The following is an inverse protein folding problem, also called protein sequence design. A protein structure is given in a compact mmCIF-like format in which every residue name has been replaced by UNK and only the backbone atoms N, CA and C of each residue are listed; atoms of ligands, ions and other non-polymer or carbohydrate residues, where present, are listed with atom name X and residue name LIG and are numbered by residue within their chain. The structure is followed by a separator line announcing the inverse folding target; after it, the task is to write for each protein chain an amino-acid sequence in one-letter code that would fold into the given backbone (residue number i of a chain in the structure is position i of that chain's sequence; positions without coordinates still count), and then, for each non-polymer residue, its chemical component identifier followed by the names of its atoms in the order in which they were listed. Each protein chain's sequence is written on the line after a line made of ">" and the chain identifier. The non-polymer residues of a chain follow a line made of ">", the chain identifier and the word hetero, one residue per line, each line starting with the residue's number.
data_IF_573067378101
#
_entry.id   IF_573067378101
#
_cell.length_a   1.000
_cell.length_b   1.000
_cell.length_c   1.000
_cell.angle_alpha   90.00
_cell.angle_beta   90.00
_cell.angle_gamma   90.00
#
_symmetry.space_group_name_H-M   'P 1'
#
loop_
_entity.id
_entity.type
_entity.pdbx_description
1 polymer ?
#
# COMPACT_ATOMS: atom_id res chain seq x y z
N UNK A 1 31.51 -3.96 -12.23
CA UNK A 1 30.93 -3.58 -12.84
C UNK A 1 30.77 -4.12 -14.29
N UNK A 2 31.08 -5.44 -14.79
CA UNK A 2 30.72 -5.86 -15.83
C UNK A 2 29.35 -6.69 -16.02
N UNK A 3 29.07 -7.40 -14.95
CA UNK A 3 27.54 -7.65 -14.86
C UNK A 3 26.35 -7.33 -14.77
N UNK A 4 26.29 -6.04 -14.97
CA UNK A 4 25.19 -5.44 -14.94
C UNK A 4 24.45 -4.82 -16.15
N UNK A 5 25.02 -5.15 -17.61
CA UNK A 5 24.98 -5.32 -18.75
C UNK A 5 24.23 -6.54 -19.35
N UNK A 6 24.18 -7.72 -18.80
CA UNK A 6 23.60 -9.14 -19.06
C UNK A 6 21.66 -8.85 -19.28
N UNK A 7 21.31 -7.89 -18.29
CA UNK A 7 19.83 -7.86 -17.84
C UNK A 7 18.88 -7.00 -19.38
N UNK A 8 19.19 -6.21 -19.82
CA UNK A 8 19.02 -5.50 -20.75
C UNK A 8 18.97 -5.34 -22.62
N UNK A 9 18.47 -6.79 -22.77
CA UNK A 9 18.11 -6.90 -23.84
C UNK A 9 17.14 -5.87 -24.70
N UNK A 10 18.55 -5.44 -25.34
CA UNK A 10 17.40 -4.42 -26.66
C UNK A 10 16.15 -3.41 -26.50
N UNK A 11 16.83 -2.19 -26.14
CA UNK A 11 15.95 -1.35 -26.50
C UNK A 11 16.36 -0.87 -27.79
N UNK A 12 15.33 -0.81 -28.95
CA UNK A 12 15.70 -0.29 -30.48
C UNK A 12 16.06 1.05 -30.46
N UNK A 13 17.08 1.24 -31.27
CA UNK A 13 17.59 3.05 -31.46
C UNK A 13 16.59 3.44 -32.27
N UNK A 14 15.70 4.24 -31.84
CA UNK A 14 14.88 5.15 -32.23
C UNK A 14 14.62 6.71 -32.36
N UNK A 15 15.12 7.33 -34.10
CA UNK A 15 14.77 8.79 -34.16
C UNK A 15 15.74 9.90 -33.98
N UNK A 16 16.43 9.90 -34.63
CA UNK A 16 17.24 12.11 -34.64
C UNK A 16 16.67 12.78 -33.95
N UNK A 17 15.27 13.02 -34.19
CA UNK A 17 14.53 14.00 -33.56
C UNK A 17 14.17 13.84 -31.67
N UNK A 18 14.21 12.85 -31.11
CA UNK A 18 13.94 12.49 -30.11
C UNK A 18 15.35 12.94 -29.29
N UNK A 19 16.43 12.67 -30.21
CA UNK A 19 17.72 12.81 -29.27
C UNK A 19 18.21 14.53 -29.35
N UNK A 20 17.39 15.14 -29.80
CA UNK A 20 17.66 16.60 -29.87
C UNK A 20 17.07 17.24 -28.85
N UNK A 21 15.71 16.36 -28.17
CA UNK A 21 14.80 16.64 -27.59
C UNK A 21 15.04 16.56 -25.67
N UNK A 22 15.65 15.51 -26.12
CA UNK A 22 16.40 14.77 -24.99
C UNK A 22 18.05 15.81 -24.35
N UNK A 23 18.80 16.22 -25.26
CA UNK A 23 19.72 16.94 -25.45
C UNK A 23 19.55 18.72 -24.85
N UNK A 24 17.85 19.27 -24.82
CA UNK A 24 17.14 20.11 -23.95
C UNK A 24 16.82 19.58 -22.45
N UNK A 25 16.75 18.71 -21.85
CA UNK A 25 16.30 18.36 -20.73
C UNK A 25 17.65 18.10 -19.69
N UNK A 26 19.01 17.56 -20.59
CA UNK A 26 20.07 17.59 -20.10
C UNK A 26 21.23 19.06 -19.75
N UNK A 27 20.40 19.90 -20.70
CA UNK A 27 21.14 21.14 -20.68
C UNK A 27 20.40 22.23 -19.53
N UNK A 28 19.76 21.66 -18.90
CA UNK A 28 19.17 22.21 -17.46
C UNK A 28 19.33 21.68 -16.17
N UNK A 29 20.11 22.44 -15.33
CA UNK A 29 19.91 21.68 -13.80
C UNK A 29 18.71 22.13 -13.01
N UNK A 30 17.91 20.98 -13.26
CA UNK A 30 16.67 20.65 -12.32
C UNK A 30 16.59 20.94 -11.12
N UNK A 31 17.97 20.41 -10.87
CA UNK A 31 17.96 20.03 -9.29
C UNK A 31 18.02 21.47 -8.22
N UNK A 32 18.07 22.58 -9.24
CA UNK A 32 17.98 23.88 -8.45
C UNK A 32 16.73 24.53 -8.52
N UNK A 33 15.73 24.02 -8.64
CA UNK A 33 14.58 24.79 -9.22
C UNK A 33 13.17 23.59 -7.39
N UNK A 34 13.05 24.80 -7.12
CA UNK A 34 11.91 24.43 -5.81
C UNK A 34 11.40 23.19 -6.72
N UNK A 35 10.69 22.29 -5.72
CA UNK A 35 9.37 21.73 -6.29
C UNK A 35 8.18 22.61 -5.44
N UNK A 36 7.24 22.65 -6.86
CA UNK A 36 6.37 23.75 -7.26
C UNK A 36 4.91 22.30 -6.98
N UNK A 37 3.84 22.96 -7.45
CA UNK A 37 2.20 22.54 -8.07
C UNK A 37 2.35 21.51 -9.06
N UNK A 38 1.96 20.64 -8.95
CA UNK A 38 1.05 19.45 -10.35
C UNK A 38 -0.22 20.05 -10.85
N UNK A 39 -0.83 21.50 -10.39
CA UNK A 39 -2.32 21.69 -10.73
C UNK A 39 -2.20 22.23 -12.05
N UNK A 40 -2.94 21.02 -13.19
CA UNK A 40 -3.46 21.24 -14.40
C UNK A 40 -4.63 22.26 -14.85
N UNK A 41 -4.49 22.99 -15.74
CA UNK A 41 -5.64 23.65 -16.14
C UNK A 41 -6.59 22.96 -16.96
N UNK A 42 -8.08 22.95 -16.21
CA UNK A 42 -9.25 22.64 -16.87
C UNK A 42 -9.80 22.77 -18.23
N UNK A 43 -9.21 22.20 -19.23
CA UNK A 43 -9.60 22.64 -21.26
C UNK A 43 -11.31 22.38 -21.13
N UNK A 44 -12.02 22.97 -21.98
CA UNK A 44 -13.44 22.60 -22.47
C UNK A 44 -13.52 21.45 -22.68
N UNK A 45 -12.72 20.45 -23.67
CA UNK A 45 -13.15 19.49 -23.89
C UNK A 45 -12.80 18.62 -22.59
N UNK A 46 -11.48 19.11 -21.57
CA UNK A 46 -11.92 17.79 -20.21
C UNK A 46 -12.79 17.87 -19.17
N UNK A 47 -13.63 18.92 -19.54
CA UNK A 47 -14.56 19.84 -18.58
C UNK A 47 -15.65 18.71 -18.98
N UNK A 48 -15.93 18.87 -20.20
CA UNK A 48 -16.89 17.98 -21.23
C UNK A 48 -16.75 16.28 -21.43
N UNK A 49 -15.53 16.13 -21.14
CA UNK A 49 -15.42 14.61 -20.92
C UNK A 49 -15.70 14.19 -19.62
N UNK A 50 -15.32 15.06 -18.77
CA UNK A 50 -15.37 15.20 -17.44
C UNK A 50 -17.24 14.90 -17.21
N UNK A 51 -17.99 15.39 -17.27
CA UNK A 51 -19.10 15.33 -17.66
C UNK A 51 -20.16 14.27 -18.36
N UNK A 52 -19.44 13.94 -19.63
CA UNK A 52 -19.83 12.97 -20.67
C UNK A 52 -20.09 11.49 -20.05
N UNK A 53 -18.91 11.24 -19.03
CA UNK A 53 -17.96 10.14 -18.26
C UNK A 53 -19.63 9.89 -17.10
N UNK A 54 -19.50 10.88 -16.82
CA UNK A 54 -20.66 11.32 -15.45
C UNK A 54 -22.25 10.47 -16.03
N UNK A 55 -22.71 11.46 -17.01
CA UNK A 55 -23.47 10.83 -17.56
C UNK A 55 -23.92 9.54 -18.60
N UNK A 56 -23.19 9.27 -19.01
CA UNK A 56 -22.81 7.85 -19.77
C UNK A 56 -22.74 6.46 -18.79
N UNK A 57 -22.04 6.69 -17.30
CA UNK A 57 -21.72 5.91 -16.75
C UNK A 57 -23.29 5.90 -15.92
N UNK A 58 -24.04 6.75 -15.55
CA UNK A 58 -25.01 6.77 -14.81
C UNK A 58 -26.58 5.93 -15.88
N UNK A 59 -26.20 6.33 -16.93
CA UNK A 59 -27.08 5.40 -17.87
C UNK A 59 -27.73 4.19 -17.86
N UNK A 60 -26.41 3.46 -17.34
CA UNK A 60 -27.05 1.99 -17.22
C UNK A 60 -27.63 2.07 -15.79
N UNK A 61 -27.04 2.22 -15.06
CA UNK A 61 -27.83 2.32 -13.57
C UNK A 61 -29.42 2.68 -13.62
N UNK A 62 -29.83 3.90 -14.32
CA UNK A 62 -30.72 4.53 -14.72
C UNK A 62 -31.33 3.63 -15.77
N UNK A 63 -31.51 3.22 -16.17
CA UNK A 63 -32.58 2.28 -17.36
C UNK A 63 -32.55 1.23 -16.25
N UNK A 64 -31.96 0.59 -15.64
CA UNK A 64 -32.25 -0.75 -14.57
C UNK A 64 -33.35 -0.34 -13.50
N UNK A 65 -33.12 0.90 -12.83
CA UNK A 65 -34.22 1.63 -11.74
C UNK A 65 -35.40 1.92 -12.36
N UNK A 66 -35.58 2.29 -13.68
CA UNK A 66 -36.61 2.10 -14.55
C UNK A 66 -37.52 1.28 -14.88
N UNK A 67 -36.51 0.22 -15.36
CA UNK A 67 -37.52 -1.37 -15.81
C UNK A 67 -37.56 -1.74 -14.26
N UNK A 68 -36.87 -1.44 -13.31
CA UNK A 68 -36.89 -2.42 -11.81
C UNK A 68 -38.48 -1.93 -11.50
N UNK A 69 -38.44 -0.98 -11.53
CA UNK A 69 -39.92 0.43 -10.67
C UNK A 69 -41.53 -0.51 -11.91
N UNK A 70 -41.41 -0.42 -12.95
CA UNK A 70 -42.20 -1.27 -13.99
C UNK A 70 -42.21 -2.41 -13.85
N UNK A 71 -41.20 -3.24 -13.33
CA UNK A 71 -41.98 -4.64 -13.33
C UNK A 71 -42.37 -5.34 -11.44
N UNK A 72 -41.47 -4.78 -10.99
CA UNK A 72 -41.09 -5.16 -9.38
C UNK A 72 -42.13 -4.29 -8.58
N UNK A 73 -42.32 -2.91 -9.23
CA UNK A 73 -43.75 -2.54 -8.25
C UNK A 73 -44.53 -1.99 -8.37
N UNK A 74 -45.46 -2.71 -9.73
CA UNK A 74 -46.30 -2.62 -10.68
C UNK A 74 -47.02 -3.35 -9.74
N UNK A 75 -48.23 -2.89 -9.60
CA UNK A 75 -49.72 -3.15 -8.64
C UNK A 75 -50.00 -3.37 -7.11
N UNK A 76 -49.07 -4.08 -6.14
CA UNK A 76 -49.34 -4.67 -4.87
C UNK A 76 -48.36 -4.40 -4.24
N UNK A 77 -48.11 -3.31 -3.42
CA UNK A 77 -47.33 -3.16 -2.35
C UNK A 77 -46.71 -4.56 -1.42
N UNK A 78 -48.07 -5.06 -1.07
CA UNK A 78 -48.39 -5.98 0.14
C UNK A 78 -48.04 -7.64 -0.33
N UNK A 79 -48.05 -7.57 -1.80
CA UNK A 79 -47.94 -9.18 -2.14
C UNK A 79 -46.00 -9.20 -2.40
N UNK A 80 -45.84 -8.10 -2.74
CA UNK A 80 -44.71 -7.38 -3.03
C UNK A 80 -43.73 -7.06 -2.02
N UNK A 81 -43.92 -7.25 -0.68
CA UNK A 81 -43.63 -6.76 0.62
C UNK A 81 -41.94 -7.19 0.61
N UNK A 82 -41.48 -8.05 0.24
CA UNK A 82 -40.33 -9.19 0.35
C UNK A 82 -39.30 -8.32 -0.74
N UNK A 83 -39.80 -8.12 -1.81
CA UNK A 83 -38.86 -6.73 -2.59
C UNK A 83 -38.11 -5.61 -1.74
N UNK A 84 -38.72 -5.19 -0.41
CA UNK A 84 -38.31 -3.99 0.26
C UNK A 84 -36.89 -4.86 1.42
N UNK A 85 -36.90 -5.91 1.12
CA UNK A 85 -35.97 -6.71 1.86
C UNK A 85 -34.87 -6.18 0.92
N UNK A 86 -35.34 -6.64 0.02
CA UNK A 86 -34.17 -6.96 -1.39
C UNK A 86 -33.37 -5.78 -1.86
N UNK A 87 -33.98 -4.37 -1.49
CA UNK A 87 -33.95 -2.90 -1.96
C UNK A 87 -32.31 -2.56 -1.82
N UNK A 88 -32.00 -2.63 -0.55
CA UNK A 88 -30.51 -2.87 -0.65
C UNK A 88 -29.49 -3.72 -1.23
N UNK A 89 -29.43 -5.08 -1.48
CA UNK A 89 -29.08 -5.22 -2.81
C UNK A 89 -29.45 -4.59 -4.19
N UNK A 90 -30.56 -4.17 -4.02
CA UNK A 90 -30.17 -3.54 -5.70
C UNK A 90 -29.82 -2.48 -5.73
N UNK A 91 -29.64 -1.56 -4.45
CA UNK A 91 -29.12 -0.04 -4.19
C UNK A 91 -27.53 -0.31 -4.62
N UNK A 92 -27.06 -1.34 -4.08
CA UNK A 92 -25.83 -1.85 -4.02
C UNK A 92 -25.05 -2.39 -5.43
N UNK A 93 -26.11 -3.49 -6.48
CA UNK A 93 -26.24 -3.47 -7.38
C UNK A 93 -25.87 -2.48 -8.39
N UNK A 94 -26.57 -1.40 -8.06
CA UNK A 94 -26.90 -0.15 -9.09
C UNK A 94 -25.60 0.68 -8.98
N UNK A 95 -25.27 0.66 -7.83
CA UNK A 95 -23.70 1.50 -7.74
C UNK A 95 -22.75 0.78 -8.35
N UNK A 96 -22.53 -0.58 -7.73
CA UNK A 96 -21.41 -1.49 -8.35
C UNK A 96 -21.45 -1.29 -9.48
N UNK A 97 -22.97 -1.18 -10.51
CA UNK A 97 -22.83 -1.41 -11.96
C UNK A 97 -22.36 -0.12 -12.60
N UNK A 98 -22.70 1.49 -11.35
CA UNK A 98 -22.12 2.51 -12.12
C UNK A 98 -20.67 2.50 -11.67
N UNK A 99 -19.91 1.84 -11.04
CA UNK A 99 -18.65 1.81 -10.78
C UNK A 99 -17.91 0.47 -11.98
N UNK A 100 -18.55 -0.10 -12.09
CA UNK A 100 -17.93 -1.05 -13.31
C UNK A 100 -18.07 -0.40 -14.52
N UNK A 101 -19.08 0.42 -15.00
CA UNK A 101 -19.69 1.23 -16.30
C UNK A 101 -18.68 2.40 -16.49
N UNK A 102 -18.19 3.18 -14.97
CA UNK A 102 -17.38 4.09 -15.15
C UNK A 102 -15.66 4.00 -15.17
N UNK A 103 -15.45 2.42 -15.19
CA UNK A 103 -14.40 1.91 -14.99
C UNK A 103 -14.23 1.38 -16.43
N UNK A 104 -14.98 1.04 -17.30
CA UNK A 104 -15.30 0.51 -18.62
C UNK A 104 -15.00 2.05 -19.30
N UNK A 105 -15.61 2.43 -19.38
CA UNK A 105 -15.66 3.78 -20.15
C UNK A 105 -14.27 4.87 -19.86
N UNK A 106 -13.87 4.68 -18.94
CA UNK A 106 -13.16 5.40 -18.63
C UNK A 106 -11.82 4.80 -19.40
N UNK A 107 -11.78 3.49 -19.17
CA UNK A 107 -10.21 2.78 -19.82
C UNK A 107 -10.34 2.90 -21.20
N UNK A 108 -11.79 2.74 -21.79
CA UNK A 108 -11.76 2.83 -23.21
C UNK A 108 -11.41 4.00 -23.87
N UNK A 109 -11.72 4.93 -22.92
CA UNK A 109 -11.33 6.95 -23.65
C UNK A 109 -9.72 6.70 -23.26
N UNK A 110 -9.10 6.31 -22.60
CA UNK A 110 -7.94 6.61 -22.15
C UNK A 110 -7.00 5.55 -23.37
N UNK A 111 -7.28 4.67 -23.52
CA UNK A 111 -7.16 3.52 -24.46
C UNK A 111 -7.05 4.23 -25.73
N UNK A 112 -8.34 5.29 -26.20
CA UNK A 112 -8.65 6.13 -27.10
C UNK A 112 -7.53 7.01 -27.59
N UNK A 113 -7.48 7.71 -25.90
CA UNK A 113 -6.10 9.12 -26.20
C UNK A 113 -5.08 8.36 -26.55
N UNK A 114 -4.37 7.54 -26.23
CA UNK A 114 -3.20 6.74 -26.31
C UNK A 114 -2.56 6.24 -28.02
N UNK A 115 -3.71 5.94 -28.23
CA UNK A 115 -4.05 5.49 -29.54
C UNK A 115 -3.22 7.04 -30.44
N UNK A 116 -4.44 7.99 -29.84
CA UNK A 116 -4.20 9.54 -31.43
C UNK A 116 -2.89 10.31 -30.56
N UNK A 117 -2.42 9.89 -29.24
CA UNK A 117 -1.16 11.03 -28.84
C UNK A 117 -0.39 9.97 -27.34
N UNK A 118 0.74 9.08 -27.56
CA UNK A 118 1.21 8.13 -26.68
C UNK A 118 1.95 9.72 -26.01
N UNK A 119 1.34 9.31 -24.58
CA UNK A 119 2.44 9.75 -23.20
C UNK A 119 3.40 9.67 -23.39
N UNK A 120 4.40 10.68 -23.20
CA UNK A 120 6.25 11.22 -23.35
C UNK A 120 6.14 11.92 -22.25
N UNK A 121 7.77 11.26 -21.88
CA UNK A 121 8.91 11.51 -20.73
C UNK A 121 9.36 13.65 -21.42
N UNK A 122 9.31 14.45 -20.19
CA UNK A 122 9.83 15.97 -21.01
C UNK A 122 9.33 16.91 -20.46
N UNK A 123 9.91 18.24 -20.59
CA UNK A 123 9.44 19.59 -20.65
C UNK A 123 8.55 19.62 -21.72
N UNK A 124 7.27 20.38 -21.13
CA UNK A 124 6.33 21.12 -22.26
C UNK A 124 5.74 22.24 -21.56
N UNK A 125 5.58 23.26 -22.52
CA UNK A 125 4.93 24.11 -22.36
C UNK A 125 4.18 24.19 -22.03
N UNK A 126 3.07 25.34 -20.89
CA UNK A 126 1.85 25.12 -20.74
C UNK A 126 1.41 26.15 -21.52
N UNK A 127 0.85 25.78 -22.59
CA UNK A 127 0.30 26.16 -23.87
C UNK A 127 -0.95 25.46 -24.51
N UNK A 128 -2.26 25.65 -24.93
CA UNK A 128 -3.15 25.00 -25.78
C UNK A 128 -2.53 24.99 -26.88
N UNK A 129 -1.59 25.06 -27.79
CA UNK A 129 -1.01 24.81 -28.53
C UNK A 129 0.00 23.42 -28.35
N UNK A 130 0.84 23.41 -27.59
CA UNK A 130 1.24 22.20 -27.08
C UNK A 130 0.14 21.20 -27.02
N UNK A 131 0.34 19.77 -28.12
CA UNK A 131 -0.22 18.64 -27.85
C UNK A 131 0.02 17.70 -26.58
N UNK A 132 1.31 18.10 -26.12
CA UNK A 132 1.57 16.67 -25.34
C UNK A 132 1.23 17.41 -24.45
N UNK A 133 1.18 18.84 -23.32
CA UNK A 133 0.68 19.45 -22.45
C UNK A 133 -1.13 19.33 -22.80
N UNK A 134 -2.14 19.08 -23.82
CA UNK A 134 -3.00 19.27 -24.02
C UNK A 134 -3.79 18.34 -23.61
N UNK A 135 -2.88 16.56 -24.47
CA UNK A 135 -3.77 15.38 -24.16
C UNK A 135 -2.84 14.76 -22.93
N UNK A 136 -2.29 15.53 -22.03
CA UNK A 136 -1.83 15.50 -20.77
C UNK A 136 -2.65 15.78 -19.98
N UNK A 137 -3.64 16.87 -20.26
CA UNK A 137 -4.58 17.15 -19.38
C UNK A 137 -5.78 16.55 -19.41
N UNK A 138 -5.76 15.86 -20.79
CA UNK A 138 -7.58 15.08 -20.95
C UNK A 138 -7.31 13.72 -20.14
N UNK A 139 -6.06 13.26 -20.06
CA UNK A 139 -5.86 11.65 -19.59
C UNK A 139 -6.01 12.34 -17.59
N UNK A 140 -5.73 13.31 -17.58
CA UNK A 140 -5.26 13.35 -16.06
C UNK A 140 -7.28 13.31 -15.56
N UNK A 141 -7.36 14.59 -16.48
CA UNK A 141 -8.93 14.80 -16.29
C UNK A 141 -10.30 13.06 -16.44
N UNK A 142 -10.09 12.41 -16.89
CA UNK A 142 -10.42 11.42 -17.56
C UNK A 142 -9.98 10.18 -15.60
N UNK A 143 -8.58 10.27 -15.32
CA UNK A 143 -8.80 9.48 -14.48
C UNK A 143 -9.05 10.21 -13.12
N UNK A 144 -8.83 11.33 -12.94
CA UNK A 144 -9.32 12.00 -11.60
C UNK A 144 -10.42 11.58 -11.41
N UNK A 145 -11.73 11.72 -12.61
CA UNK A 145 -13.01 11.36 -12.32
C UNK A 145 -13.32 9.84 -11.87
N UNK A 146 -12.38 9.22 -12.24
CA UNK A 146 -12.54 7.46 -12.34
C UNK A 146 -12.05 7.21 -10.50
N UNK A 147 -10.18 8.34 -10.46
CA UNK A 147 -10.54 8.05 -8.67
C UNK A 147 -11.12 8.60 -7.78
N UNK A 148 -12.27 9.65 -7.89
CA UNK A 148 -13.07 10.16 -7.54
C UNK A 148 -14.58 9.33 -7.34
N UNK A 149 -14.63 8.93 -8.40
CA UNK A 149 -15.78 7.69 -8.50
C UNK A 149 -15.42 6.56 -7.29
N UNK A 150 -13.85 6.03 -7.64
CA UNK A 150 -13.74 4.62 -6.99
C UNK A 150 -13.58 4.54 -5.35
N UNK A 151 -12.98 6.10 -5.45
CA UNK A 151 -12.31 6.32 -3.66
C UNK A 151 -14.00 6.24 -3.04
N UNK A 152 -15.18 7.25 -3.72
CA UNK A 152 -15.89 7.70 -3.06
C UNK A 152 -17.15 6.21 -2.30
N UNK A 153 -16.43 5.03 -2.83
CA UNK A 153 -17.14 3.86 -2.69
C UNK A 153 -16.97 3.15 -1.42
N UNK A 154 -17.68 2.81 -0.75
CA UNK A 154 -17.96 1.80 0.73
C UNK A 154 -16.95 1.11 0.72
N UNK A 155 -16.41 0.58 0.08
CA UNK A 155 -15.06 -0.34 0.20
C UNK A 155 -13.71 -0.33 -0.92
N UNK A 156 -12.56 0.74 0.27
CA UNK A 156 -11.59 1.16 -0.16
C UNK A 156 -10.68 -0.02 -0.97
N UNK A 157 -11.00 -0.78 -0.81
CA UNK A 157 -9.80 -2.33 -1.51
C UNK A 157 -10.57 -2.28 -2.75
N UNK A 158 -11.25 -1.69 -3.16
CA UNK A 158 -11.73 -2.37 -4.45
C UNK A 158 -10.90 -0.86 -5.33
N UNK A 159 -10.91 0.48 -4.94
CA UNK A 159 -10.21 1.61 -5.29
C UNK A 159 -8.86 0.42 -6.04
N UNK A 160 -7.89 -0.66 -5.28
CA UNK A 160 -7.06 -0.94 -5.89
C UNK A 160 -7.04 -1.78 -7.19
N UNK A 161 -7.92 -1.99 -8.00
CA UNK A 161 -9.01 -2.31 -9.37
C UNK A 161 -8.54 -1.38 -10.06
N UNK A 162 -8.72 -0.10 -9.48
CA UNK A 162 -8.88 1.26 -11.01
C UNK A 162 -7.14 1.58 -10.79
N UNK A 163 -6.38 1.21 -9.54
CA UNK A 163 -4.93 1.45 -9.90
C UNK A 163 -4.48 0.51 -11.26
N UNK A 164 -4.87 -0.48 -11.03
CA UNK A 164 -4.03 -1.43 -11.98
C UNK A 164 -4.76 -1.36 -13.67
N UNK A 165 -6.20 -0.80 -13.78
CA UNK A 165 -6.50 -0.55 -14.69
C UNK A 165 -5.77 1.16 -15.48
N UNK A 166 -5.34 1.61 -14.58
CA UNK A 166 -4.74 2.52 -14.86
C UNK A 166 -3.30 2.87 -15.41
N UNK A 167 -2.88 0.93 -15.23
CA UNK A 167 -1.31 0.61 -15.25
C UNK A 167 -0.51 0.94 -14.25
N UNK A 168 -1.26 1.65 -13.03
CA UNK A 168 -0.50 1.79 -12.07
C UNK A 168 -0.14 0.41 -11.36
N UNK A 169 0.73 -0.38 -11.16
CA UNK A 169 1.78 -1.28 -10.80
C UNK A 169 1.14 -1.53 -8.94
N UNK A 170 0.46 -1.45 -8.56
CA UNK A 170 -0.26 -1.58 -7.32
C UNK A 170 -0.77 -2.83 -6.80
N UNK A 171 0.49 -3.33 -5.69
CA UNK A 171 -0.25 -4.31 -5.08
C UNK A 171 -1.49 -4.47 -3.88
N UNK A 172 -1.77 -5.37 -3.57
CA UNK A 172 -2.76 -5.17 -2.65
C UNK A 172 -2.52 -5.05 -1.25
N UNK A 173 -1.80 -5.52 -0.71
CA UNK A 173 -0.78 -5.21 0.76
C UNK A 173 -0.67 -4.07 0.81
N UNK A 174 -0.20 -3.32 -0.47
CA UNK A 174 0.45 -1.33 0.19
C UNK A 174 -0.63 -1.01 -0.02
N UNK A 175 -0.20 -0.01 1.45
CA UNK A 175 -1.06 1.55 2.35
C UNK A 175 -0.93 2.09 1.35
N UNK A 176 -2.07 2.78 0.40
CA UNK A 176 -1.52 4.19 -0.36
C UNK A 176 -2.67 5.20 0.28
N UNK A 177 -3.64 4.70 0.84
CA UNK A 177 -5.19 5.14 1.06
C UNK A 177 -4.90 6.88 1.61
N UNK A 178 -3.93 7.62 2.26
CA UNK A 178 -3.26 8.69 2.84
C UNK A 178 -2.45 9.21 2.40
N UNK A 179 -2.04 8.70 1.46
CA UNK A 179 -1.10 9.83 0.35
C UNK A 179 -1.69 10.38 -0.93
N UNK A 180 -1.06 11.43 -1.71
CA UNK A 180 -1.23 12.49 -2.70
C UNK A 180 -0.55 11.61 -3.82
N UNK A 181 -0.50 10.44 -4.76
CA UNK A 181 -0.35 10.03 -6.04
C UNK A 181 -0.80 10.72 -6.98
N UNK A 182 0.26 10.98 -8.10
CA UNK A 182 -0.35 11.48 -9.08
C UNK A 182 -0.67 10.16 -10.28
N UNK A 183 -0.96 9.71 -11.08
CA UNK A 183 -1.76 8.85 -11.76
C UNK A 183 -1.50 8.31 -13.14
N UNK A 184 -0.58 9.03 -13.82
CA UNK A 184 0.76 8.82 -14.65
C UNK A 184 2.09 8.70 -14.29
N UNK A 185 2.89 8.07 -14.89
CA UNK A 185 4.43 7.67 -14.85
C UNK A 185 4.67 7.70 -13.63
N UNK A 186 4.32 6.47 -12.73
CA UNK A 186 4.36 6.24 -11.37
C UNK A 186 4.54 4.47 -11.30
N UNK A 187 5.80 4.20 -10.86
CA UNK A 187 6.03 2.74 -11.28
C UNK A 187 5.54 2.44 -9.36
N UNK A 188 4.99 1.91 -8.55
CA UNK A 188 4.95 1.11 -7.40
C UNK A 188 5.49 -0.88 -8.07
N UNK A 189 6.21 -0.73 -6.31
CA UNK A 189 6.49 -1.96 -6.50
C UNK A 189 5.45 -2.62 -5.57
N UNK A 190 5.38 -3.73 -4.83
CA UNK A 190 5.07 -4.85 -4.09
C UNK A 190 5.10 -4.19 -2.68
N UNK A 191 4.30 -4.64 -1.80
CA UNK A 191 4.24 -4.38 -0.54
C UNK A 191 4.88 -2.63 0.29
N UNK A 192 4.40 -1.78 -0.24
CA UNK A 192 5.25 -0.13 -0.06
C UNK A 192 4.00 0.51 0.80
N UNK A 193 4.59 1.29 1.30
CA UNK A 193 4.16 2.00 2.69
C UNK A 193 4.08 3.69 2.23
N UNK A 194 3.06 4.61 1.50
CA UNK A 194 2.65 5.98 1.85
C UNK A 194 2.19 6.36 3.00
N UNK A 195 2.89 7.30 3.81
CA UNK A 195 2.38 7.89 5.20
C UNK A 195 0.96 8.82 4.64
N UNK A 196 0.57 9.13 5.50
CA UNK A 196 -0.18 9.92 5.58
C UNK A 196 0.20 11.14 5.15
N UNK A 197 -0.44 11.96 4.21
CA UNK A 197 0.15 13.33 3.39
C UNK A 197 1.39 13.34 2.67
N UNK A 198 1.91 12.55 2.76
CA UNK A 198 2.57 11.93 1.62
C UNK A 198 2.34 12.34 0.52
N UNK A 199 3.65 13.36 -0.49
CA UNK A 199 2.85 13.30 -1.32
C UNK A 199 4.23 13.08 -2.86
N UNK A 200 3.72 11.92 -4.00
CA UNK A 200 3.95 11.50 -4.98
C UNK A 200 4.04 12.14 -6.50
N UNK A 201 5.16 13.50 -6.89
CA UNK A 201 4.86 13.60 -8.15
C UNK A 201 5.63 12.59 -9.35
N UNK A 202 4.72 12.67 -10.01
CA UNK A 202 5.67 11.85 -11.63
C UNK A 202 5.27 13.42 -12.60
N UNK A 203 4.83 14.92 -12.04
CA UNK A 203 4.69 15.95 -12.90
C UNK A 203 4.70 16.73 -11.64
N UNK A 204 5.25 17.88 -12.48
CA UNK A 204 5.56 19.27 -11.59
C UNK A 204 5.45 20.55 -12.48
N UNK A 205 5.13 21.84 -12.40
CA UNK A 205 4.99 22.92 -13.01
C UNK A 205 6.12 23.96 -12.50
N UNK A 206 7.49 23.76 -13.67
CA UNK A 206 8.39 24.93 -13.37
C UNK A 206 8.22 25.95 -14.63
N UNK A 207 7.90 27.26 -14.07
CA UNK A 207 7.84 28.01 -14.30
C UNK A 207 6.54 27.69 -15.68
N UNK A 208 6.57 28.52 -16.64
CA UNK A 208 5.90 28.12 -17.87
C UNK A 208 5.78 26.57 -18.55
N UNK A 209 6.13 25.65 -18.15
CA UNK A 209 6.59 24.58 -18.65
C UNK A 209 6.20 23.78 -17.83
N UNK A 210 5.58 22.28 -17.71
CA UNK A 210 5.28 21.24 -17.67
C UNK A 210 6.02 20.15 -16.93
N UNK A 211 6.68 20.06 -16.54
CA UNK A 211 7.96 18.83 -16.53
C UNK A 211 7.21 17.26 -15.66
N UNK A 212 7.30 16.22 -16.68
CA UNK A 212 6.91 14.73 -16.44
C UNK A 212 7.97 14.22 -16.82
N UNK A 213 8.28 13.09 -15.44
CA UNK A 213 9.20 12.67 -15.18
C UNK A 213 9.03 11.01 -14.46
N UNK A 214 9.41 10.19 -15.12
CA UNK A 214 8.89 9.04 -14.47
C UNK A 214 9.07 8.40 -13.00
N UNK A 215 8.85 8.18 -11.96
CA UNK A 215 8.88 8.06 -10.84
C UNK A 215 9.22 6.39 -10.58
N UNK A 216 9.84 5.71 -9.63
CA UNK A 216 10.04 4.07 -9.48
C UNK A 216 9.81 3.75 -8.41
N UNK A 217 9.50 3.46 -7.74
CA UNK A 217 9.07 3.23 -6.00
C UNK A 217 9.74 1.50 -6.27
N UNK A 218 10.46 0.77 -5.58
CA UNK A 218 10.88 -0.58 -5.53
C UNK A 218 10.24 -1.16 -4.16
N UNK A 219 10.30 -2.65 -3.99
CA UNK A 219 9.30 -3.26 -3.30
C UNK A 219 9.98 -2.90 -1.92
N UNK A 220 8.71 -3.20 -0.51
CA UNK A 220 9.32 -2.78 0.60
C UNK A 220 9.89 -1.50 0.97
N UNK A 221 9.24 -0.45 -0.03
CA UNK A 221 9.93 0.98 0.50
C UNK A 221 8.42 1.21 1.41
N UNK A 222 9.52 2.37 2.36
CA UNK A 222 8.05 3.11 3.31
C UNK A 222 8.30 4.80 3.05
N UNK A 223 7.71 5.54 2.59
CA UNK A 223 7.17 6.88 2.56
C UNK A 223 7.02 7.54 3.36
N UNK A 224 7.62 8.34 4.46
CA UNK A 224 7.20 8.65 6.14
C UNK A 224 5.95 10.05 5.29
N UNK A 225 5.28 10.06 6.21
CA UNK A 225 4.41 11.02 6.79
C UNK A 225 4.24 12.45 6.02
N UNK A 226 3.91 13.07 5.07
CA UNK A 226 4.06 14.73 4.70
C UNK A 226 5.10 14.40 3.87
N UNK A 227 5.92 13.21 3.28
CA UNK A 227 7.20 13.55 2.60
C UNK A 227 6.70 13.56 1.05
N UNK A 228 7.55 14.39 0.46
CA UNK A 228 7.42 14.65 -1.24
C UNK A 228 8.85 14.41 -2.09
N UNK A 229 8.35 12.54 -2.60
CA UNK A 229 8.69 12.67 -3.54
C UNK A 229 8.60 13.30 -4.92
N UNK A 230 9.92 14.14 -5.15
CA UNK A 230 10.12 14.86 -6.87
C UNK A 230 10.15 13.92 -7.86
N UNK A 231 9.29 14.64 -9.09
CA UNK A 231 9.35 14.04 -10.24
C UNK A 231 10.37 13.12 -11.01
N UNK A 232 10.70 12.62 -11.28
CA UNK A 232 12.16 11.16 -11.85
C UNK A 232 12.99 10.61 -10.82
N UNK A 233 12.31 11.17 -9.77
CA UNK A 233 12.96 9.98 -8.59
C UNK A 233 13.29 8.46 -8.49
N UNK A 234 13.77 7.49 -8.24
CA UNK A 234 13.76 6.62 -8.42
C UNK A 234 14.04 5.97 -6.86
N UNK A 235 13.40 5.34 -6.11
CA UNK A 235 13.83 4.57 -5.17
C UNK A 235 14.21 3.42 -4.95
N UNK A 236 14.87 2.80 -4.52
CA UNK A 236 15.60 1.63 -3.79
C UNK A 236 14.65 0.54 -3.38
N UNK A 237 15.01 -0.40 -3.49
CA UNK A 237 14.19 -1.63 -2.52
C UNK A 237 14.70 -1.81 -1.07
N UNK A 238 13.62 -1.37 -0.12
CA UNK A 238 13.68 -1.86 1.42
C UNK A 238 14.02 -0.43 1.64
N UNK A 239 14.00 0.84 0.85
CA UNK A 239 14.81 2.00 1.13
C UNK A 239 13.25 2.65 2.36
N UNK A 240 13.93 3.54 3.23
CA UNK A 240 12.81 4.11 4.13
C UNK A 240 13.44 5.52 3.52
N UNK A 241 11.87 6.49 3.12
CA UNK A 241 11.90 7.99 3.17
C UNK A 241 11.69 8.32 4.35
N UNK A 242 12.05 9.40 5.13
CA UNK A 242 11.45 9.47 6.31
C UNK A 242 10.55 10.95 6.10
N UNK A 243 10.15 11.00 7.59
CA UNK A 243 8.32 11.88 7.66
C UNK A 243 9.46 13.48 7.24
N UNK A 244 8.44 14.22 6.61
CA UNK A 244 8.96 15.17 6.06
C UNK A 244 9.86 15.42 5.11
N UNK A 245 10.72 14.51 4.87
CA UNK A 245 11.87 14.83 4.13
C UNK A 245 11.06 14.82 2.20
N UNK A 246 12.37 15.11 1.74
CA UNK A 246 11.71 15.72 0.51
C UNK A 246 12.91 15.29 -0.57
N UNK A 247 12.94 14.73 -1.85
CA UNK A 247 13.87 14.24 -3.09
C UNK A 247 13.46 15.92 -3.75
N UNK A 248 15.19 15.79 -4.64
CA UNK A 248 15.29 16.32 -5.35
C UNK A 248 15.06 15.55 -7.21
N UNK A 249 14.65 16.44 -7.84
CA UNK A 249 14.39 16.14 -9.36
C UNK A 249 15.00 15.27 -9.55
N UNK A 250 14.67 13.96 -10.50
CA UNK A 250 15.69 12.86 -10.49
C UNK A 250 16.76 12.10 -9.81
N UNK A 251 16.29 12.39 -7.98
CA UNK A 251 17.00 11.79 -7.03
C UNK A 251 17.09 10.02 -7.35
N UNK A 252 18.28 9.44 -6.86
CA UNK A 252 18.22 8.16 -6.97
C UNK A 252 18.37 7.56 -5.36
N UNK A 253 18.00 6.98 -4.42
CA UNK A 253 17.83 6.76 -3.43
C UNK A 253 18.45 5.62 -3.25
N UNK A 254 19.41 5.25 -2.37
CA UNK A 254 19.63 3.33 -2.98
C UNK A 254 18.92 2.93 -1.88
N UNK A 255 18.87 0.92 -2.14
CA UNK A 255 17.94 0.37 -1.44
C UNK A 255 18.69 0.15 -0.05
N UNK A 256 17.70 -0.36 0.64
CA UNK A 256 18.36 -0.67 2.06
C UNK A 256 18.46 0.17 2.82
N UNK A 257 18.45 1.76 2.88
CA UNK A 257 18.98 2.56 3.50
C UNK A 257 17.65 3.47 3.90
N UNK A 258 18.40 4.90 4.69
CA UNK A 258 17.02 5.46 5.45
C UNK A 258 17.69 6.72 4.89
N UNK A 259 16.68 7.95 4.14
CA UNK A 259 17.15 9.18 3.74
C UNK A 259 15.88 10.12 4.15
N UNK A 260 16.50 10.73 4.86
CA UNK A 260 15.85 11.95 5.29
C UNK A 260 16.36 13.77 5.52
N UNK A 261 15.50 14.21 5.76
CA UNK A 261 15.74 16.20 5.15
C UNK A 261 15.23 16.58 4.12
N UNK A 262 15.64 17.45 3.64
CA UNK A 262 15.48 18.95 2.78
C UNK A 262 16.35 19.36 2.14
N UNK A 263 17.03 18.98 1.16
CA UNK A 263 16.58 17.47 0.43
C UNK A 263 17.10 15.82 1.20
N UNK A 264 16.47 15.05 0.73
CA UNK A 264 16.50 13.79 1.25
C UNK A 264 18.38 13.53 1.21
N UNK A 265 18.67 13.23 2.59
CA UNK A 265 20.38 12.58 2.61
C UNK A 265 20.15 11.24 3.22
N UNK A 266 20.72 10.39 2.39
CA UNK A 266 21.21 9.27 3.75
C UNK A 266 21.33 9.19 4.92
N UNK A 267 21.38 8.55 5.54
CA UNK A 267 21.05 8.15 6.58
C UNK A 267 21.97 7.67 7.85
N UNK A 268 20.98 6.34 7.66
CA UNK A 268 21.20 5.12 8.42
C UNK A 268 21.08 3.45 7.28
N UNK A 269 21.70 2.74 7.42
CA UNK A 269 20.80 1.35 6.95
C UNK A 269 19.50 1.12 7.87
N UNK A 270 19.11 0.30 6.71
CA UNK A 270 17.32 -0.24 7.31
C UNK A 270 17.36 -0.95 8.54
N UNK A 271 18.88 -1.90 7.65
CA UNK A 271 18.95 -3.61 8.68
C UNK A 271 19.45 -3.21 9.94
N UNK A 272 20.41 -2.10 9.97
CA UNK A 272 20.80 -2.00 11.75
C UNK A 272 19.92 -0.85 12.29
N UNK A 273 18.78 -0.37 11.94
CA UNK A 273 17.90 0.18 12.40
C UNK A 273 16.59 -1.02 13.18
N UNK A 274 16.43 -1.93 12.24
CA UNK A 274 15.61 -3.00 12.32
C UNK A 274 16.10 -4.00 13.78
N UNK A 275 17.75 -4.22 13.79
CA UNK A 275 18.42 -4.85 14.46
C UNK A 275 18.31 -4.27 15.78
N UNK A 276 18.52 -3.05 15.91
CA UNK A 276 18.44 -1.95 16.89
C UNK A 276 16.74 -2.24 17.91
N UNK A 277 15.87 -1.59 17.01
CA UNK A 277 14.22 -1.68 17.07
C UNK A 277 14.36 -2.84 18.12
N UNK A 278 14.92 -4.25 17.25
CA UNK A 278 14.69 -5.64 18.21
C UNK A 278 15.42 -5.70 18.99
N UNK A 279 16.85 -5.31 19.45
CA UNK A 279 17.46 -4.98 20.82
C UNK A 279 16.54 -4.50 21.75
N UNK A 280 15.93 -3.28 21.70
CA UNK A 280 15.10 -2.45 22.01
C UNK A 280 13.94 -3.09 22.68
N UNK A 281 13.16 -3.52 21.84
CA UNK A 281 12.36 -4.47 21.97
C UNK A 281 11.84 -5.67 23.30
N UNK A 282 13.48 -6.40 23.00
CA UNK A 282 13.72 -7.13 24.16
C UNK A 282 14.48 -7.11 25.16
N UNK A 283 14.49 -5.62 25.33
CA UNK A 283 15.42 -4.83 26.70
C UNK A 283 14.18 -4.43 27.28
N UNK A 284 12.90 -3.86 26.50
CA UNK A 284 11.79 -3.70 27.15
C UNK A 284 12.20 -1.99 27.23
N UNK A 285 10.83 -1.64 26.50
CA UNK A 285 10.94 0.48 26.49
C UNK A 285 10.32 0.95 27.80
N UNK A 286 10.82 1.97 27.99
CA UNK A 286 9.84 2.58 29.25
C UNK A 286 8.52 3.49 29.15
N UNK A 287 7.71 2.58 29.63
CA UNK A 287 6.28 3.37 28.89
C UNK A 287 6.05 4.50 30.23
N UNK A 288 5.50 5.76 30.26
CA UNK A 288 5.12 6.89 30.87
C UNK A 288 3.52 6.29 31.62
N UNK A 289 3.35 6.20 32.45
CA UNK A 289 1.83 6.25 32.96
C UNK A 289 0.89 7.67 32.59
N UNK A 290 0.09 7.73 31.74
CA UNK A 290 -0.13 9.21 31.57
C UNK A 290 -0.75 9.85 33.04
N UNK A 291 -1.98 9.46 33.72
CA UNK A 291 -1.64 9.73 34.73
C UNK A 291 -1.23 10.03 35.85
N UNK A 292 -0.11 8.85 36.70
CA UNK A 292 1.05 9.32 37.25
C UNK A 292 2.04 9.48 37.03
N UNK A 293 2.52 9.71 35.75
CA UNK A 293 3.64 10.18 35.08
C UNK A 293 4.70 9.10 35.58
N UNK A 294 4.54 7.91 35.92
CA UNK A 294 5.53 7.41 36.27
C UNK A 294 6.18 6.74 35.34
N UNK A 295 7.68 6.37 34.91
CA UNK A 295 8.26 5.46 33.91
C UNK A 295 8.39 3.76 34.60
N UNK A 296 7.21 3.02 33.60
CA UNK A 296 7.21 1.81 33.99
C UNK A 296 8.00 0.83 33.02
N UNK A 297 8.54 0.46 32.95
CA UNK A 297 9.35 -0.75 31.85
C UNK A 297 8.05 -1.58 31.19
N UNK A 298 8.21 -1.86 30.27
CA UNK A 298 7.12 -1.87 29.52
C UNK A 298 7.60 -3.22 28.52
N UNK A 299 7.72 -4.39 28.49
CA UNK A 299 8.18 -4.92 27.51
C UNK A 299 7.22 -5.20 25.99
N UNK A 300 7.39 -4.57 25.12
CA UNK A 300 6.47 -4.99 23.95
C UNK A 300 6.30 -6.51 23.32
N UNK A 301 5.45 -6.89 24.29
CA UNK A 301 4.97 -8.21 23.38
C UNK A 301 4.58 -8.04 22.05
N UNK A 302 5.57 -8.08 21.11
CA UNK A 302 5.80 -8.40 19.54
C UNK A 302 4.81 -10.01 19.86
N UNK A 303 3.85 -10.16 18.81
CA UNK A 303 3.05 -11.43 18.17
C UNK A 303 4.33 -11.44 17.20
N UNK A 304 5.48 -12.13 17.87
CA UNK A 304 6.49 -12.87 16.72
C UNK A 304 5.22 -14.25 16.47
N UNK A 305 5.26 -14.65 14.81
CA UNK A 305 4.68 -15.52 14.43
C UNK A 305 5.66 -16.69 15.34
N UNK A 306 5.63 -16.97 16.25
CA UNK A 306 6.36 -18.29 16.66
C UNK A 306 6.06 -19.52 15.62
N UNK A 307 7.46 -19.96 15.45
CA UNK A 307 7.90 -20.99 14.35
C UNK A 307 6.81 -21.93 14.96
N UNK A 308 6.15 -22.51 14.29
CA UNK A 308 5.02 -23.90 14.86
C UNK A 308 6.01 -24.87 15.60
N UNK A 309 7.16 -24.96 14.92
CA UNK A 309 8.56 -26.10 15.77
C UNK A 309 8.36 -25.38 16.93
N UNK A 310 8.87 -24.07 17.03
CA UNK A 310 9.19 -22.96 18.61
C UNK A 310 8.23 -23.57 19.88
N UNK A 311 6.81 -23.60 19.40
CA UNK A 311 5.95 -24.08 20.07
C UNK A 311 5.55 -25.21 20.30
N UNK A 312 6.08 -26.28 19.71
CA UNK A 312 6.03 -27.40 19.34
C UNK A 312 7.11 -28.32 20.66
N UNK A 313 7.98 -27.94 20.55
CA UNK A 313 9.82 -27.72 21.38
C UNK A 313 8.85 -27.69 23.30
N UNK A 314 8.29 -26.39 22.70
CA UNK A 314 8.29 -25.66 24.27
C UNK A 314 6.94 -26.74 24.78
N UNK A 315 6.53 -27.09 24.32
CA UNK A 315 5.04 -28.01 25.04
C UNK A 315 5.47 -29.68 24.72
N UNK A 316 6.83 -29.91 24.20
CA UNK A 316 7.27 -30.62 24.60
C UNK A 316 8.26 -30.49 25.88
N UNK A 317 8.65 -30.01 26.61
CA UNK A 317 9.57 -29.81 27.56
C UNK A 317 8.62 -29.77 28.81
N UNK A 318 7.37 -29.31 28.82
CA UNK A 318 6.37 -29.06 29.51
C UNK A 318 6.03 -30.59 29.91
N UNK A 319 5.20 -31.39 28.80
CA UNK A 319 4.97 -32.72 28.53
C UNK A 319 6.33 -33.75 29.11
N UNK A 320 7.46 -33.65 29.40
CA UNK A 320 8.60 -34.16 29.76
C UNK A 320 8.67 -33.87 31.22
N UNK A 321 8.72 -32.54 31.50
CA UNK A 321 8.51 -32.36 33.09
C UNK A 321 7.72 -32.64 33.93
N UNK A 322 6.07 -32.66 33.13
CA UNK A 322 5.13 -32.92 34.08
C UNK A 322 5.07 -34.93 34.03
N UNK A 323 5.91 -35.33 32.87
CA UNK A 323 6.22 -36.78 33.17
C UNK A 323 7.31 -37.46 34.17
N UNK A 324 8.24 -36.86 34.17
CA UNK A 324 9.19 -36.82 35.63
C UNK A 324 8.90 -36.52 36.62
N UNK A 325 7.63 -35.32 37.13
CA UNK A 325 7.59 -35.36 38.52
C UNK A 325 6.20 -36.47 38.50
N UNK A 326 5.52 -36.86 37.88
CA UNK A 326 4.46 -38.16 37.72
C UNK A 326 5.34 -39.76 38.35
N UNK A 327 6.74 -39.72 37.62
CA UNK A 327 7.57 -40.70 37.97
C UNK A 327 8.38 -40.40 39.58
N UNK A 328 8.00 -39.40 39.77
CA UNK A 328 8.79 -39.06 41.41
C UNK A 328 7.39 -39.65 41.96
N UNK A 329 6.32 -39.35 41.83
CA UNK A 329 4.75 -39.54 42.64
C UNK A 329 4.90 -40.71 42.94
N UNK A 330 4.92 -41.64 42.10
CA UNK A 330 5.20 -43.42 41.90
C UNK A 330 6.16 -43.48 42.69
N UNK A 331 7.22 -43.19 42.91
CA UNK A 331 8.70 -44.02 43.46
C UNK A 331 8.55 -43.33 45.12
N UNK A 332 7.74 -42.13 45.54
CA UNK A 332 7.26 -41.70 46.42
C UNK A 332 6.40 -42.88 47.17
N UNK A 333 5.11 -43.19 46.14
CA UNK A 333 3.84 -44.00 46.86
C UNK A 333 4.46 -45.45 47.15
N UNK A 334 5.58 -45.98 46.42
CA UNK A 334 5.91 -47.10 46.55
C UNK A 334 6.49 -47.30 47.96
N UNK A 335 7.33 -46.58 47.98
CA UNK A 335 8.81 -46.04 49.31
C UNK A 335 7.15 -46.41 50.62
N UNK A 336 6.21 -45.22 50.40
CA UNK A 336 5.01 -45.14 51.62
C UNK A 336 4.85 -46.57 51.60
N UNK A 337 4.14 -47.66 50.77
CA UNK A 337 3.73 -48.85 50.47
C UNK A 337 4.38 -49.98 51.53
N UNK A 338 5.69 -49.65 50.86
CA UNK A 338 6.98 -50.28 51.37
C UNK A 338 6.76 -50.32 52.91
N UNK A 339 7.43 -49.29 53.08
CA UNK A 339 7.13 -48.82 54.86
C UNK A 339 6.30 -48.75 55.46
N UNK A 340 4.84 -48.78 55.33
CA UNK A 340 3.54 -49.25 55.54
C UNK A 340 3.65 -50.95 55.88
N UNK A 341 4.11 -51.53 55.03
CA UNK A 341 4.08 -53.15 54.78
C UNK A 341 5.26 -53.70 55.85
N UNK A 342 6.66 -53.11 56.15
CA UNK A 342 7.49 -53.05 57.22
C UNK A 342 6.80 -52.88 58.33
N UNK A 343 6.45 -51.91 58.86
CA UNK A 343 5.24 -51.64 59.98
C UNK A 343 4.61 -52.43 60.43
N UNK A 344 3.68 -52.92 59.31
CA UNK A 344 2.83 -54.38 60.00
C UNK A 344 3.44 -55.40 60.28
N UNK A 345 4.60 -55.46 59.40
CA UNK A 345 5.93 -56.86 59.68
C UNK A 345 5.92 -56.83 60.94
N UNK A 346 6.43 -55.77 61.80
CA UNK A 346 7.13 -55.70 62.69
C UNK A 346 6.68 -55.58 64.29
N UNK A 347 4.91 -55.17 63.59
CA UNK A 347 3.67 -55.09 64.76
C UNK A 347 3.49 -56.65 64.52
N UNK A 348 3.51 -57.53 63.53
CA UNK A 348 2.93 -59.06 64.04
C UNK A 348 4.00 -59.45 65.23
N UNK A 349 5.46 -59.83 64.63
CA UNK A 349 6.48 -60.14 65.43
C UNK A 349 6.34 -59.71 66.83
N UNK A 350 6.33 -58.85 67.11
CA UNK A 350 5.63 -58.04 68.66
C UNK A 350 4.48 -58.61 69.20
N UNK A 351 3.48 -59.29 68.73
CA UNK A 351 2.36 -60.08 68.70
C UNK A 351 2.38 -61.67 68.86
N UNK A 352 3.76 -62.07 68.54
CA UNK A 352 4.11 -63.55 68.19
C UNK A 352 5.10 -64.01 69.30
N UNK A 353 5.58 -62.72 70.27
CA UNK A 353 6.62 -63.49 71.70
C UNK A 353 5.74 -63.04 73.05
N UNK A 354 4.53 -63.46 72.95
CA UNK A 354 3.74 -63.91 73.82
C UNK A 354 3.61 -64.74 74.21
#
# INVERSE_FOLDING_TARGET
>A
MKELNNLWGRIPIENKNQSNLIESIESVDLTKFPITTNAFNWTPLSILLYLMLHVLSFFIPFAMILTFYNGALDSNIIVNWWRLIFIFIDIMAWWGLYLLTSLLLSKLLLILLELIHKPREGLFKIEKTDRDYYYYCLRISIKKFLFWTWNNFCFPWVSNLAFKVCNMRADYKSTMFDGWSDVEFIEYGNNIMIGQGAVVFSSMIIKDHLLIKKVIIGDHVVIGGNSIVAPGTVIGKGTTLGVWASTHIGQYLEPDWIYIGRPARKYKQAVTYYEETKKESEIGTYRRIVDTGERQAHKVNRFVKKNLVAIAIENLEKLYDQWQQSLEDKSKKEIKKKYKKSKKEIKKKEIGEF
#
